data_IF_742167857174
#
_entry.id   IF_742167857174
#
_cell.length_a   1.000
_cell.length_b   1.000
_cell.length_c   1.000
_cell.angle_alpha   90.00
_cell.angle_beta   90.00
_cell.angle_gamma   90.00
#
_symmetry.space_group_name_H-M   'P 1'
#
loop_
_entity.id
_entity.type
_entity.pdbx_description
1 polymer ?
#
# COMPACT_ATOMS: atom_id res chain seq x y z
N UNK A 1 20.57 31.20 -12.33
CA UNK A 1 20.42 30.51 -10.87
C UNK A 1 21.99 29.48 -10.93
N UNK A 2 22.21 29.71 -9.56
CA UNK A 2 23.26 29.33 -8.86
C UNK A 2 23.09 27.42 -8.52
N UNK A 3 23.90 26.83 -8.96
CA UNK A 3 23.69 24.97 -8.97
C UNK A 3 24.53 24.98 -7.31
N UNK A 4 23.52 23.86 -6.44
CA UNK A 4 23.66 23.73 -5.24
C UNK A 4 24.93 22.48 -5.52
N UNK A 5 26.24 22.70 -5.47
CA UNK A 5 27.26 20.81 -5.22
C UNK A 5 26.42 19.78 -4.90
N UNK A 6 25.49 19.71 -4.45
CA UNK A 6 24.75 19.35 -3.54
C UNK A 6 23.31 18.43 -4.25
N UNK A 7 22.90 19.33 -5.09
CA UNK A 7 21.92 18.91 -6.16
C UNK A 7 20.42 19.72 -5.26
N UNK A 8 19.28 19.28 -5.98
CA UNK A 8 18.03 19.81 -5.06
C UNK A 8 17.28 18.64 -4.36
N UNK A 9 17.03 19.24 -2.85
CA UNK A 9 16.44 18.79 -2.43
C UNK A 9 14.84 19.29 -2.15
N UNK A 10 13.98 18.75 -1.92
CA UNK A 10 12.72 18.79 -1.51
C UNK A 10 12.59 19.09 0.20
N UNK A 11 12.11 20.19 0.31
CA UNK A 11 12.06 20.94 1.94
C UNK A 11 10.73 20.20 2.52
N UNK A 12 9.86 19.52 1.55
CA UNK A 12 8.50 19.23 2.21
C UNK A 12 8.37 18.03 2.32
N UNK A 13 7.54 17.03 3.42
CA UNK A 13 7.71 15.78 3.89
C UNK A 13 5.83 15.91 3.78
N UNK A 14 5.29 14.78 2.63
CA UNK A 14 4.10 14.77 2.92
C UNK A 14 3.31 13.18 3.02
N UNK A 15 2.55 13.57 3.71
CA UNK A 15 1.88 12.07 4.54
C UNK A 15 1.33 11.18 3.52
N UNK A 16 1.22 11.83 2.15
CA UNK A 16 0.28 10.60 1.37
C UNK A 16 1.86 9.61 0.22
N UNK A 17 2.93 10.13 0.52
CA UNK A 17 4.05 9.89 0.02
C UNK A 17 4.79 8.82 1.28
N UNK A 18 4.68 9.36 2.09
CA UNK A 18 5.67 8.45 3.64
C UNK A 18 4.94 7.28 4.38
N UNK A 19 3.27 7.54 4.09
CA UNK A 19 2.73 6.59 5.07
C UNK A 19 2.18 5.51 3.78
N UNK A 20 1.95 5.30 2.44
CA UNK A 20 2.43 4.74 1.81
C UNK A 20 3.96 3.70 1.95
N UNK A 21 5.05 4.38 2.35
CA UNK A 21 6.60 3.22 2.49
C UNK A 21 6.20 2.26 3.91
N UNK A 22 5.92 3.10 4.97
CA UNK A 22 5.56 2.61 6.21
C UNK A 22 4.76 1.47 6.44
N UNK A 23 3.49 1.31 5.24
CA UNK A 23 2.42 0.18 4.75
C UNK A 23 2.88 -0.55 4.34
N UNK A 24 3.53 -0.39 3.05
CA UNK A 24 4.59 -1.39 2.35
C UNK A 24 5.61 -2.22 3.26
N UNK A 25 6.29 -1.62 4.05
CA UNK A 25 7.50 -2.33 4.77
C UNK A 25 7.01 -3.40 5.56
N UNK A 26 5.47 -2.99 6.42
CA UNK A 26 4.80 -3.70 7.23
C UNK A 26 4.12 -4.78 6.39
N UNK A 27 3.55 -4.71 5.09
CA UNK A 27 2.76 -5.62 4.90
C UNK A 27 4.10 -6.62 4.01
N UNK A 28 5.11 -6.08 3.99
CA UNK A 28 6.26 -7.03 3.39
C UNK A 28 6.72 -7.58 4.72
N UNK A 29 7.29 -7.54 5.72
CA UNK A 29 7.13 -7.77 7.19
C UNK A 29 6.39 -9.13 7.85
N UNK A 30 5.06 -8.68 7.51
CA UNK A 30 4.20 -9.41 8.62
C UNK A 30 2.36 -9.45 7.60
N UNK A 31 2.74 -8.90 6.37
CA UNK A 31 1.25 -8.71 5.70
C UNK A 31 0.69 -8.21 6.66
N UNK A 32 0.32 -7.86 7.81
CA UNK A 32 -0.60 -6.98 8.40
C UNK A 32 -1.78 -6.16 7.73
N UNK A 33 -1.49 -5.27 7.02
CA UNK A 33 -2.20 -4.40 6.20
C UNK A 33 -3.40 -5.17 5.90
N UNK A 34 -2.57 -6.51 4.33
CA UNK A 34 -3.38 -7.06 3.54
C UNK A 34 -4.20 -8.25 4.50
N UNK A 35 -3.54 -8.37 5.48
CA UNK A 35 -4.41 -9.46 6.65
C UNK A 35 -5.37 -8.89 6.58
N UNK A 36 -5.38 -7.57 7.19
CA UNK A 36 -6.53 -6.83 7.77
C UNK A 36 -7.92 -6.86 6.70
N UNK A 37 -7.45 -5.72 5.71
CA UNK A 37 -8.17 -5.77 4.14
C UNK A 37 -9.22 -7.17 4.11
N UNK A 38 -7.82 -8.21 3.92
CA UNK A 38 -8.72 -9.33 3.36
C UNK A 38 -10.45 -9.48 4.54
N UNK A 39 -10.37 -9.40 5.29
CA UNK A 39 -11.11 -10.01 6.36
C UNK A 39 -12.86 -9.10 6.23
N UNK A 40 -12.63 -7.46 5.37
CA UNK A 40 -13.59 -7.30 4.92
C UNK A 40 -14.33 -7.79 4.28
N UNK A 41 -15.53 -8.35 4.57
CA UNK A 41 -16.55 -8.62 3.51
C UNK A 41 -17.24 -8.35 2.63
N UNK A 42 -17.19 -6.94 2.73
CA UNK A 42 -17.50 -6.28 1.93
C UNK A 42 -15.83 -5.68 0.55
N UNK A 43 -14.86 -5.38 1.07
CA UNK A 43 -13.99 -5.81 0.16
C UNK A 43 -14.18 -7.63 -0.87
N UNK A 44 -14.01 -8.17 -0.25
CA UNK A 44 -13.88 -9.33 -0.53
C UNK A 44 -14.94 -9.38 -1.95
N UNK A 45 -16.07 -9.36 -1.52
CA UNK A 45 -17.46 -9.44 -2.09
C UNK A 45 -17.26 -8.32 -4.07
N UNK A 46 -16.75 -7.21 -3.34
CA UNK A 46 -16.18 -6.03 -4.52
C UNK A 46 -15.66 -6.68 -5.39
N UNK A 47 -14.31 -7.67 -4.51
CA UNK A 47 -13.36 -8.47 -5.44
C UNK A 47 -13.90 -9.43 -6.39
N UNK A 48 -15.19 -10.06 -6.02
CA UNK A 48 -15.60 -11.27 -6.84
C UNK A 48 -16.38 -10.64 -7.76
N UNK A 49 -17.15 -9.61 -7.43
CA UNK A 49 -18.21 -9.23 -8.39
C UNK A 49 -17.19 -8.46 -9.50
N UNK A 50 -16.12 -7.84 -9.36
CA UNK A 50 -15.34 -7.10 -10.36
C UNK A 50 -14.57 -8.76 -11.63
N UNK A 51 -14.80 -9.87 -10.98
CA UNK A 51 -14.32 -11.04 -11.45
C UNK A 51 -13.41 -11.58 -11.38
N UNK A 52 -12.37 -10.88 -10.55
CA UNK A 52 -11.22 -11.33 -9.28
C UNK A 52 -11.54 -12.61 -8.76
N UNK A 53 -10.28 -13.83 -8.94
CA UNK A 53 -10.46 -14.90 -8.44
C UNK A 53 -8.85 -15.25 -8.13
N UNK A 54 -8.93 -16.16 -7.78
CA UNK A 54 -7.38 -16.92 -7.34
C UNK A 54 -6.70 -16.89 -5.91
N UNK A 55 -5.67 -17.12 -5.56
CA UNK A 55 -4.66 -16.67 -4.70
C UNK A 55 -5.70 -16.89 -3.10
N UNK A 56 -5.13 -16.09 -2.45
CA UNK A 56 -6.11 -16.50 -1.11
C UNK A 56 -7.54 -15.80 -1.11
N UNK A 57 -8.48 -15.03 -2.13
CA UNK A 57 -9.65 -14.89 -2.37
C UNK A 57 -10.47 -16.18 -2.50
N UNK A 58 -9.94 -17.31 -2.99
CA UNK A 58 -10.49 -18.76 -2.93
C UNK A 58 -10.60 -19.61 -1.64
N UNK A 59 -9.76 -19.28 -0.27
CA UNK A 59 -9.44 -19.80 1.13
C UNK A 59 -10.30 -19.09 1.86
N UNK A 60 -11.07 -18.11 1.41
CA UNK A 60 -12.04 -16.97 2.53
C UNK A 60 -13.07 -16.85 2.35
#
# INVERSE_FOLDING_TARGET
MGANPNGWISPWQYSLNQGPVILMIENFKTGLIWKTMRKCPYVVQGLRVAGFNGGWLNTV
#
